data_IF_529107934536
#
_entry.id   IF_529107934536
#
_cell.length_a   1.000
_cell.length_b   1.000
_cell.length_c   1.000
_cell.angle_alpha   90.00
_cell.angle_beta   90.00
_cell.angle_gamma   90.00
#
_symmetry.space_group_name_H-M   'P 1'
#
loop_
_entity.id
_entity.type
_entity.pdbx_description
1 polymer ?
#
# COMPACT_ATOMS: atom_id res chain seq x y z
N UNK A 1 -33.28 -12.64 20.98
CA UNK A 1 -33.07 -12.28 19.40
C UNK A 1 -31.84 -12.49 18.73
N UNK A 2 -31.32 -13.77 18.76
CA UNK A 2 -30.16 -14.18 18.39
C UNK A 2 -29.24 -13.27 16.59
N UNK A 3 -28.03 -12.81 16.70
CA UNK A 3 -27.77 -12.48 15.65
C UNK A 3 -27.09 -13.59 14.77
N UNK A 4 -27.26 -13.34 13.47
CA UNK A 4 -26.89 -14.58 12.81
C UNK A 4 -25.03 -15.13 12.05
N UNK A 5 -24.91 -16.00 12.93
CA UNK A 5 -23.31 -16.42 12.93
C UNK A 5 -23.69 -16.52 11.40
N UNK A 6 -22.46 -16.04 10.79
CA UNK A 6 -22.25 -15.92 9.55
C UNK A 6 -20.88 -17.22 9.06
N UNK A 7 -21.88 -18.63 8.93
CA UNK A 7 -20.54 -19.73 8.98
C UNK A 7 -20.89 -19.69 7.28
N UNK A 8 -19.56 -19.29 6.59
CA UNK A 8 -19.08 -19.34 5.04
C UNK A 8 -18.61 -20.00 5.12
N UNK A 9 -19.10 -21.45 5.07
CA UNK A 9 -18.71 -23.05 4.73
C UNK A 9 -19.21 -23.12 2.73
N UNK A 10 -19.05 -21.87 2.63
CA UNK A 10 -19.57 -22.06 0.57
C UNK A 10 -18.67 -22.02 -0.29
N UNK A 11 -18.26 -23.37 -0.58
CA UNK A 11 -17.47 -23.19 -1.84
C UNK A 11 -17.96 -22.25 -3.10
N UNK A 12 -16.89 -21.33 -3.59
CA UNK A 12 -17.61 -20.48 -4.59
C UNK A 12 -18.27 -21.01 -5.55
N UNK A 13 -19.70 -20.75 -5.95
CA UNK A 13 -20.22 -21.26 -7.10
C UNK A 13 -19.68 -21.12 -8.78
N UNK A 14 -18.93 -20.32 -8.76
CA UNK A 14 -18.36 -20.23 -10.32
C UNK A 14 -17.25 -21.34 -10.30
N UNK A 15 -18.03 -22.07 -11.44
CA UNK A 15 -16.97 -22.77 -12.45
C UNK A 15 -15.46 -22.15 -13.20
N UNK A 16 -14.48 -22.51 -12.86
CA UNK A 16 -13.41 -22.34 -13.60
C UNK A 16 -13.56 -22.56 -15.46
N UNK A 17 -13.45 -21.08 -15.65
CA UNK A 17 -13.67 -21.09 -17.30
C UNK A 17 -12.34 -20.40 -18.22
N UNK A 18 -12.36 -20.99 -19.49
CA UNK A 18 -11.06 -19.97 -20.94
C UNK A 18 -12.08 -20.14 -21.88
N UNK A 19 -12.77 -18.75 -22.35
CA UNK A 19 -13.45 -19.01 -23.27
C UNK A 19 -12.39 -18.03 -24.29
N UNK A 20 -13.01 -18.01 -25.35
CA UNK A 20 -12.07 -17.27 -26.63
C UNK A 20 -13.29 -17.18 -27.41
N UNK A 21 -13.38 -15.70 -27.41
CA UNK A 21 -14.61 -15.03 -28.32
C UNK A 21 -13.82 -15.10 -30.02
N UNK A 22 -14.79 -14.40 -30.63
CA UNK A 22 -14.30 -15.03 -32.35
C UNK A 22 -13.92 -13.60 -32.70
N UNK A 23 -13.08 -12.47 -32.02
CA UNK A 23 -12.41 -11.14 -32.26
C UNK A 23 -11.39 -11.84 -31.55
N UNK A 24 -11.04 -12.82 -31.04
CA UNK A 24 -10.03 -13.14 -30.04
C UNK A 24 -9.69 -12.19 -28.74
N UNK A 25 -10.89 -12.31 -27.76
CA UNK A 25 -11.01 -11.69 -26.55
C UNK A 25 -10.76 -13.12 -25.72
N UNK A 26 -10.05 -13.16 -24.82
CA UNK A 26 -10.20 -14.27 -23.76
C UNK A 26 -10.82 -14.16 -22.46
N UNK A 27 -11.62 -14.32 -22.15
CA UNK A 27 -12.50 -14.11 -20.82
C UNK A 27 -11.92 -15.68 -19.71
N UNK A 28 -11.67 -15.03 -18.79
CA UNK A 28 -11.30 -16.40 -17.94
C UNK A 28 -11.61 -15.98 -16.21
N UNK A 29 -12.49 -17.14 -16.29
CA UNK A 29 -13.61 -17.24 -14.96
C UNK A 29 -12.39 -17.78 -13.91
N UNK A 30 -11.95 -17.29 -12.60
CA UNK A 30 -11.45 -18.55 -11.74
C UNK A 30 -12.10 -18.05 -10.49
N UNK A 31 -11.80 -19.15 -9.37
CA UNK A 31 -11.55 -18.68 -7.94
C UNK A 31 -10.58 -18.81 -7.23
N UNK A 32 -10.08 -17.84 -6.50
CA UNK A 32 -9.02 -17.80 -5.88
C UNK A 32 -9.37 -17.87 -4.62
N UNK A 33 -8.89 -19.13 -3.55
CA UNK A 33 -9.16 -18.79 -2.44
C UNK A 33 -7.92 -18.13 -1.47
N UNK A 34 -8.22 -17.59 -0.43
CA UNK A 34 -7.13 -17.05 0.24
C UNK A 34 -6.54 -17.98 0.97
N UNK A 35 -5.27 -17.40 0.80
CA UNK A 35 -4.12 -18.86 1.28
C UNK A 35 -4.18 -19.30 2.72
N UNK A 36 -3.96 -20.40 3.20
CA UNK A 36 -3.72 -21.14 4.30
C UNK A 36 -2.24 -20.50 4.64
N UNK A 37 -1.25 -20.43 4.02
CA UNK A 37 0.36 -20.54 4.62
C UNK A 37 0.99 -18.56 5.42
N UNK A 38 -0.45 -18.00 5.15
CA UNK A 38 -0.34 -16.81 5.85
C UNK A 38 -0.64 -17.10 7.47
N UNK A 39 -0.06 -15.79 7.89
CA UNK A 39 -1.10 -15.52 8.72
C UNK A 39 -2.25 -15.40 9.49
N UNK A 40 -2.93 -15.44 10.52
CA UNK A 40 -4.45 -15.41 10.37
C UNK A 40 -4.73 -13.78 10.18
N UNK A 41 -4.02 -12.75 10.90
CA UNK A 41 -4.39 -11.22 10.49
C UNK A 41 -4.28 -11.06 9.24
N UNK A 42 -3.57 -11.83 8.31
CA UNK A 42 -2.72 -11.41 7.04
C UNK A 42 -4.62 -12.43 6.54
N UNK A 43 -4.61 -13.44 6.62
CA UNK A 43 -5.77 -13.72 5.88
C UNK A 43 -7.51 -13.18 6.43
N UNK A 44 -7.44 -12.65 7.34
CA UNK A 44 -8.39 -11.73 7.63
C UNK A 44 -8.77 -10.35 6.88
N UNK A 45 -7.72 -9.89 6.85
CA UNK A 45 -7.63 -8.50 6.03
C UNK A 45 -7.99 -9.01 4.36
N UNK A 46 -7.00 -10.16 3.84
CA UNK A 46 -7.48 -10.63 2.12
C UNK A 46 -9.55 -10.80 2.30
N UNK A 47 -9.73 -11.40 3.43
CA UNK A 47 -11.41 -11.70 3.80
C UNK A 47 -12.17 -10.09 3.32
N UNK A 48 -11.19 -8.97 3.51
CA UNK A 48 -12.58 -7.79 3.41
C UNK A 48 -12.49 -7.40 1.93
N UNK A 49 -13.65 -7.58 1.64
CA UNK A 49 -14.25 -6.88 -0.07
C UNK A 49 -14.04 -5.32 0.12
N UNK A 50 -13.25 -4.97 -1.24
CA UNK A 50 -13.48 -3.83 -1.36
C UNK A 50 -14.34 -3.67 -2.53
N UNK A 51 -15.49 -3.14 -2.85
CA UNK A 51 -16.77 -2.65 -3.77
C UNK A 51 -15.82 -2.36 -5.25
N UNK A 52 -15.78 -3.09 -6.37
CA UNK A 52 -15.60 -2.88 -7.51
C UNK A 52 -16.07 -1.46 -7.75
N UNK A 53 -15.34 -0.06 -7.81
CA UNK A 53 -15.72 1.40 -8.34
C UNK A 53 -16.38 1.28 -9.33
N UNK A 54 -18.05 1.28 -9.59
CA UNK A 54 -18.94 1.28 -11.35
C UNK A 54 -18.35 2.48 -12.04
N UNK A 55 -17.46 3.60 -11.40
CA UNK A 55 -17.67 5.10 -11.95
C UNK A 55 -16.21 5.47 -12.15
N UNK A 56 -15.46 6.17 -13.09
CA UNK A 56 -13.35 6.09 -13.26
C UNK A 56 -13.99 7.56 -12.23
N UNK A 57 -12.88 7.83 -11.24
CA UNK A 57 -12.90 9.11 -10.64
C UNK A 57 -12.39 9.73 -11.25
N UNK A 58 -12.60 10.91 -11.55
CA UNK A 58 -11.51 11.88 -11.97
C UNK A 58 -9.87 12.33 -11.46
N UNK A 59 -9.03 13.09 -12.36
CA UNK A 59 -7.99 13.15 -11.85
C UNK A 59 -7.94 13.37 -9.95
N UNK A 60 -8.54 14.80 -10.25
CA UNK A 60 -9.21 15.22 -8.95
C UNK A 60 -9.28 14.53 -7.79
N UNK A 61 -10.27 14.10 -8.05
CA UNK A 61 -11.06 12.75 -6.86
C UNK A 61 -9.50 11.77 -6.48
N UNK A 62 -8.62 11.71 -7.76
CA UNK A 62 -7.84 10.22 -7.51
C UNK A 62 -7.00 11.22 -6.48
N UNK A 63 -6.48 12.60 -6.59
CA UNK A 63 -5.60 12.91 -5.77
C UNK A 63 -5.87 13.19 -4.70
N UNK A 64 -6.88 13.54 -4.06
CA UNK A 64 -7.99 13.99 -2.80
C UNK A 64 -7.79 12.68 -2.22
N UNK A 65 -7.89 11.56 -2.65
CA UNK A 65 -8.67 9.77 -2.18
C UNK A 65 -6.30 9.79 -2.29
N UNK A 66 -5.92 9.81 -2.42
CA UNK A 66 -4.75 9.17 -2.57
C UNK A 66 -3.72 10.03 -0.96
N UNK A 67 -3.94 11.62 -1.39
CA UNK A 67 -3.20 12.50 0.01
C UNK A 67 -4.07 12.01 1.18
N UNK A 68 -5.71 12.04 1.40
CA UNK A 68 -6.08 11.77 2.40
C UNK A 68 -5.44 9.78 2.97
N UNK A 69 -5.72 8.85 1.83
CA UNK A 69 -5.27 7.73 1.83
C UNK A 69 -3.45 7.67 2.44
N UNK A 70 -3.00 8.80 2.10
CA UNK A 70 -1.50 8.35 2.58
C UNK A 70 -1.40 9.11 3.69
N UNK A 71 -2.24 10.02 4.29
CA UNK A 71 -1.87 10.97 5.16
C UNK A 71 -2.44 9.81 6.65
N UNK A 72 -3.49 8.46 6.50
CA UNK A 72 -4.07 8.15 7.24
C UNK A 72 -3.36 6.85 7.71
N UNK A 73 -2.45 6.32 6.23
CA UNK A 73 -1.66 5.17 6.49
C UNK A 73 -0.18 5.55 6.97
N UNK A 74 0.08 6.69 6.83
CA UNK A 74 1.09 7.82 7.06
C UNK A 74 1.12 7.50 9.16
N UNK A 75 0.05 7.94 9.31
CA UNK A 75 -0.65 7.97 11.02
C UNK A 75 -0.30 6.69 11.49
N UNK A 76 -1.44 5.77 10.92
CA UNK A 76 -1.06 4.26 11.51
C UNK A 76 0.34 4.03 11.35
N UNK A 77 1.06 4.39 10.22
CA UNK A 77 2.82 3.72 10.94
C UNK A 77 3.39 4.47 11.71
N UNK A 78 2.98 5.90 11.56
CA UNK A 78 3.87 6.06 13.19
C UNK A 78 3.10 5.73 14.55
N UNK A 79 2.03 5.33 14.42
CA UNK A 79 1.28 4.86 15.78
C UNK A 79 2.21 3.66 16.04
N UNK A 80 2.57 2.72 15.36
CA UNK A 80 3.43 0.90 15.66
C UNK A 80 5.09 1.62 15.45
N UNK A 81 5.64 2.33 14.95
CA UNK A 81 6.69 2.76 14.37
C UNK A 81 7.05 3.72 14.65
N UNK A 82 7.81 4.90 16.04
CA UNK A 82 7.24 5.57 16.17
C UNK A 82 8.99 6.48 15.51
N UNK A 83 8.32 7.53 14.34
CA UNK A 83 9.52 7.83 13.58
C UNK A 83 9.41 9.66 13.40
N UNK A 84 10.60 10.40 13.62
CA UNK A 84 10.59 11.76 13.02
C UNK A 84 10.52 11.66 11.64
N UNK A 85 9.42 12.70 11.44
CA UNK A 85 9.20 12.70 9.84
C UNK A 85 9.69 14.38 9.43
N UNK A 86 10.37 14.68 8.84
CA UNK A 86 11.00 16.08 8.29
C UNK A 86 10.75 15.92 6.57
N UNK A 87 10.04 17.05 6.00
CA UNK A 87 10.35 17.71 4.34
C UNK A 87 11.58 18.63 4.20
N UNK A 88 12.50 18.41 3.24
CA UNK A 88 13.25 18.90 2.74
C UNK A 88 13.34 18.78 1.14
N UNK A 89 14.79 19.50 0.66
CA UNK A 89 14.80 19.48 -1.08
C UNK A 89 16.37 19.49 -0.67
N UNK A 90 16.68 18.63 -1.64
CA UNK A 90 18.38 17.79 -1.47
C UNK A 90 18.30 17.99 -3.55
N UNK A 91 19.15 18.76 -4.28
CA UNK A 91 19.87 19.21 -5.09
C UNK A 91 18.24 19.71 -6.55
N UNK A 92 17.15 20.76 -5.63
CA UNK A 92 16.29 20.68 -6.15
C UNK A 92 15.24 19.68 -6.32
N UNK A 93 15.64 18.13 -5.76
CA UNK A 93 14.04 17.24 -5.57
C UNK A 93 13.76 17.41 -3.82
N UNK A 94 12.05 17.58 -4.05
CA UNK A 94 11.91 17.55 -3.05
C UNK A 94 11.91 16.02 -2.26
N UNK A 95 12.05 16.03 -1.40
CA UNK A 95 12.25 14.79 -0.70
C UNK A 95 11.52 14.49 0.97
N UNK A 96 11.27 13.35 1.68
CA UNK A 96 10.78 13.25 3.43
C UNK A 96 11.59 12.17 4.11
N UNK A 97 12.56 12.92 4.92
CA UNK A 97 13.52 12.08 5.49
C UNK A 97 12.46 11.79 6.86
N UNK A 98 12.90 10.39 7.18
CA UNK A 98 12.62 9.47 8.29
C UNK A 98 13.56 9.26 9.36
N UNK A 99 13.63 9.67 10.49
CA UNK A 99 14.59 9.52 11.47
C UNK A 99 13.80 8.34 12.62
N UNK A 100 14.11 7.22 12.77
CA UNK A 100 13.77 6.00 13.85
C UNK A 100 13.84 7.00 14.74
N UNK A 101 13.10 6.33 15.99
CA UNK A 101 13.31 6.69 17.69
C UNK A 101 14.96 6.82 18.17
N UNK A 102 15.19 5.38 17.62
CA UNK A 102 16.64 5.15 18.27
C UNK A 102 17.48 4.67 17.05
N UNK A 103 18.65 5.04 16.49
CA UNK A 103 19.84 4.65 15.31
C UNK A 103 20.50 4.16 16.45
N UNK A 104 21.41 3.02 16.01
CA UNK A 104 22.91 2.62 16.30
C UNK A 104 23.84 3.16 15.61
N UNK A 105 24.85 3.32 16.34
CA UNK A 105 26.19 4.24 15.94
C UNK A 105 26.88 3.31 14.67
N UNK A 106 26.83 2.62 14.56
CA UNK A 106 27.28 2.19 13.11
C UNK A 106 26.18 2.76 11.91
N UNK A 107 25.26 3.34 12.38
CA UNK A 107 24.26 3.41 11.16
C UNK A 107 24.13 5.30 11.03
N UNK A 108 25.16 6.29 11.49
CA UNK A 108 25.22 7.25 11.63
C UNK A 108 25.51 7.82 10.46
N UNK A 109 26.24 7.09 9.84
CA UNK A 109 26.85 7.47 8.27
C UNK A 109 26.03 7.28 6.93
N UNK A 110 25.19 6.25 7.68
CA UNK A 110 24.32 5.07 6.64
C UNK A 110 22.55 6.24 6.04
N UNK A 111 22.58 6.25 5.00
CA UNK A 111 21.25 6.38 5.11
C UNK A 111 20.38 5.45 3.91
N UNK A 112 19.21 4.93 3.76
CA UNK A 112 18.51 4.43 2.54
C UNK A 112 17.64 5.44 1.80
N UNK A 113 17.75 4.85 0.41
CA UNK A 113 17.15 5.89 -0.32
C UNK A 113 15.85 5.29 -0.76
N UNK A 114 14.46 5.65 -0.70
CA UNK A 114 13.57 5.31 -1.34
C UNK A 114 13.06 5.91 -1.78
N UNK A 115 12.87 4.77 -3.19
CA UNK A 115 11.96 5.16 -4.47
C UNK A 115 10.20 3.88 -4.61
N UNK A 116 9.78 5.45 -4.03
CA UNK A 116 7.98 4.27 -4.06
C UNK A 116 7.79 3.79 -4.80
N UNK A 117 7.21 2.61 -4.83
CA UNK A 117 6.14 2.07 -5.46
C UNK A 117 4.59 2.75 -6.28
N UNK A 118 3.77 2.05 -6.63
CA UNK A 118 2.38 2.91 -6.91
C UNK A 118 2.34 3.21 -8.63
N UNK A 119 3.02 2.35 -9.26
CA UNK A 119 3.08 2.08 -10.93
C UNK A 119 2.88 3.64 -11.48
N UNK A 120 3.57 4.81 -10.72
CA UNK A 120 3.98 6.18 -11.20
C UNK A 120 2.73 7.19 -11.06
N UNK A 121 1.33 6.42 -10.59
CA UNK A 121 0.38 6.73 -9.73
C UNK A 121 -0.18 6.95 -9.02
N UNK A 122 -0.13 6.27 -7.71
CA UNK A 122 -0.35 5.86 -6.23
C UNK A 122 0.96 6.19 -5.46
N UNK A 123 0.86 6.21 -4.18
CA UNK A 123 1.70 6.72 -3.03
C UNK A 123 2.40 7.87 -2.91
N UNK A 124 2.39 8.82 -2.26
CA UNK A 124 2.97 10.15 -1.92
C UNK A 124 4.51 10.14 -1.10
N UNK A 125 5.26 9.36 -1.27
CA UNK A 125 6.50 9.14 -0.54
C UNK A 125 6.50 8.31 0.14
N UNK A 126 5.52 7.38 0.20
CA UNK A 126 5.62 6.25 0.69
C UNK A 126 5.84 5.96 2.36
N UNK A 127 5.11 7.00 3.44
CA UNK A 127 5.10 6.88 4.99
C UNK A 127 4.98 5.58 5.32
N UNK A 128 4.04 4.76 4.13
CA UNK A 128 3.52 3.16 5.03
C UNK A 128 4.47 2.29 4.51
N UNK A 129 5.97 2.63 3.75
CA UNK A 129 6.92 1.94 3.52
C UNK A 129 8.28 2.47 4.60
N UNK A 130 8.62 3.77 4.69
CA UNK A 130 9.92 4.27 4.77
C UNK A 130 9.78 4.13 6.43
N UNK A 131 8.44 4.61 7.23
CA UNK A 131 8.78 4.20 8.37
C UNK A 131 9.32 3.35 9.03
N UNK A 132 8.46 2.03 9.15
CA UNK A 132 8.77 0.62 9.44
C UNK A 132 10.15 0.48 8.44
N UNK A 133 10.36 0.53 7.75
CA UNK A 133 11.50 0.10 7.66
C UNK A 133 12.97 1.12 8.40
N UNK A 134 12.44 2.42 8.57
CA UNK A 134 13.57 2.92 9.41
C UNK A 134 13.86 2.26 10.78
N UNK A 135 12.69 2.11 11.37
CA UNK A 135 12.33 1.65 12.59
C UNK A 135 13.32 0.45 13.10
N UNK A 136 12.69 -0.65 11.60
CA UNK A 136 13.11 -1.84 11.94
C UNK A 136 14.36 -2.21 11.90
N UNK A 137 15.50 -1.36 10.81
CA UNK A 137 16.41 -1.20 10.90
C UNK A 137 17.43 -0.35 11.53
N UNK A 138 16.84 0.60 11.79
CA UNK A 138 17.13 1.34 12.79
C UNK A 138 18.33 2.64 12.09
N UNK A 139 17.69 3.38 10.56
CA UNK A 139 18.50 3.39 9.79
C UNK A 139 17.68 4.32 9.46
N UNK A 140 18.24 5.96 9.23
CA UNK A 140 17.34 7.14 8.47
C UNK A 140 17.09 6.90 6.91
N UNK A 141 15.87 7.24 6.52
CA UNK A 141 15.38 6.69 5.38
C UNK A 141 14.69 8.06 4.67
N UNK A 142 15.77 8.29 3.26
CA UNK A 142 15.05 9.75 2.66
C UNK A 142 14.85 9.24 1.75
N UNK A 143 13.13 9.83 1.04
CA UNK A 143 11.97 8.97 0.38
C UNK A 143 12.18 10.48 -0.88
N UNK A 144 12.08 9.93 -1.83
CA UNK A 144 12.31 11.03 -2.87
C UNK A 144 10.69 11.10 -3.33
N UNK A 145 9.92 12.31 -3.60
CA UNK A 145 8.84 12.77 -4.00
C UNK A 145 9.16 13.03 -5.08
N UNK A 146 9.68 12.09 -5.92
CA UNK A 146 9.79 12.37 -7.56
C UNK A 146 8.23 12.87 -8.34
N UNK A 147 8.47 13.76 -9.02
CA UNK A 147 7.24 14.15 -9.82
C UNK A 147 6.18 13.17 -10.75
N UNK A 148 5.14 13.19 -10.12
CA UNK A 148 4.39 12.13 -11.32
C UNK A 148 3.37 13.26 -12.28
N UNK A 149 4.09 12.68 -13.59
CA UNK A 149 3.65 13.56 -14.70
C UNK A 149 1.98 12.79 -14.88
N UNK A 150 1.05 13.90 -14.42
CA UNK A 150 -0.23 13.45 -15.24
C UNK A 150 -0.45 14.37 -16.49
N UNK A 151 -0.41 14.01 -17.90
CA UNK A 151 -0.46 14.12 -19.01
C UNK A 151 -1.72 14.26 -19.09
#
# INVERSE_FOLDING_TARGET
MGSPIYSQNSQPTATPSVQIAADGTVVVTRVVPVPKTMSQEAQEELRKTSPDSASRPTLQQRREAMEKWAAAMGAKSLQLNPAKTTTDTIAGVPVREITPATMPPENASKVLINLHGGGFRFDAGSLSESIPIANLAGIKVVSVLFHRRYS
#
